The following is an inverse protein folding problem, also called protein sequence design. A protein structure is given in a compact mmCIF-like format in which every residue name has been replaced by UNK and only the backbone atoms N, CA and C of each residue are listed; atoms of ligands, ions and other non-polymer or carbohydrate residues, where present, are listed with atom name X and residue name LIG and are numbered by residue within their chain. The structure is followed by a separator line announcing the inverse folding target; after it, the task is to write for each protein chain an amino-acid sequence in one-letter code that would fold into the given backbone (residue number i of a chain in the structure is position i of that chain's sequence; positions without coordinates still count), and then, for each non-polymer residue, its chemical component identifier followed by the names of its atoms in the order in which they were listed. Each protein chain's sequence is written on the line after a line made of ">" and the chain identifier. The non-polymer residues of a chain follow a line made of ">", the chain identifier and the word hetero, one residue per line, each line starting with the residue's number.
data_IF_322785483816
#
_entry.id   IF_322785483816
#
_cell.length_a   1.000
_cell.length_b   1.000
_cell.length_c   1.000
_cell.angle_alpha   90.00
_cell.angle_beta   90.00
_cell.angle_gamma   90.00
#
_symmetry.space_group_name_H-M   'P 1'
#
loop_
_entity.id
_entity.type
_entity.pdbx_description
1 polymer ?
#
# COMPACT_ATOMS: atom_id res chain seq x y z
N UNK A 1 -29.77 37.87 -16.25
CA UNK A 1 -28.56 36.88 -16.68
C UNK A 1 -27.58 37.10 -16.69
N UNK A 2 -27.42 36.08 -14.75
CA UNK A 2 -26.21 36.41 -14.71
C UNK A 2 -25.00 36.21 -14.76
N UNK A 3 -24.13 36.27 -15.43
CA UNK A 3 -22.82 36.17 -16.04
C UNK A 3 -21.91 35.29 -14.41
N UNK A 4 -21.04 34.29 -14.61
CA UNK A 4 -20.69 33.10 -13.84
C UNK A 4 -18.77 34.15 -14.23
N UNK A 5 -18.81 34.82 -14.21
CA UNK A 5 -16.86 35.05 -14.26
C UNK A 5 -16.17 33.80 -13.37
N UNK A 6 -16.22 32.78 -14.04
CA UNK A 6 -15.77 31.77 -13.60
C UNK A 6 -14.18 31.04 -14.61
N UNK A 7 -14.00 31.49 -15.15
CA UNK A 7 -12.66 30.99 -16.02
C UNK A 7 -11.09 32.01 -16.89
N UNK A 8 -11.01 32.80 -15.65
CA UNK A 8 -9.56 33.60 -16.53
C UNK A 8 -8.17 33.37 -15.25
N UNK A 9 -8.18 32.44 -15.01
CA UNK A 9 -6.85 32.04 -14.43
C UNK A 9 -6.19 30.81 -15.53
N UNK A 10 -5.12 31.04 -16.32
CA UNK A 10 -3.92 30.45 -17.55
C UNK A 10 -3.08 29.90 -16.45
N UNK A 11 -2.94 29.25 -15.23
CA UNK A 11 -0.88 28.85 -15.07
C UNK A 11 -0.34 28.80 -16.74
N UNK A 12 0.51 29.58 -16.15
CA UNK A 12 1.74 29.52 -17.28
C UNK A 12 2.78 28.85 -16.71
N UNK A 13 3.62 28.01 -16.60
CA UNK A 13 4.49 27.36 -15.89
C UNK A 13 5.79 28.12 -16.64
N UNK A 14 6.71 28.76 -15.62
CA UNK A 14 7.75 29.60 -15.51
C UNK A 14 9.09 29.10 -15.03
N UNK A 15 9.83 28.73 -15.70
CA UNK A 15 11.07 27.58 -14.86
C UNK A 15 12.48 29.09 -15.22
N UNK A 16 13.35 28.71 -14.23
CA UNK A 16 14.78 29.71 -14.10
C UNK A 16 15.31 29.48 -15.89
N UNK A 17 15.01 28.58 -16.41
CA UNK A 17 15.42 28.01 -18.15
C UNK A 17 15.17 29.33 -18.70
N UNK A 18 13.38 29.73 -18.50
CA UNK A 18 13.10 30.64 -19.39
C UNK A 18 13.12 32.12 -19.06
N UNK A 19 14.00 32.31 -18.24
CA UNK A 19 14.30 33.90 -18.31
C UNK A 19 15.76 34.25 -18.41
N UNK A 20 16.14 34.82 -19.87
CA UNK A 20 17.42 35.23 -20.28
C UNK A 20 18.33 35.56 -19.79
N UNK A 21 17.79 36.44 -18.63
CA UNK A 21 18.56 37.03 -17.82
C UNK A 21 19.23 37.02 -16.27
N UNK A 22 18.99 35.70 -16.06
CA UNK A 22 19.73 35.03 -14.95
C UNK A 22 20.75 34.84 -15.26
N UNK A 23 21.65 35.42 -14.38
CA UNK A 23 23.07 35.20 -14.01
C UNK A 23 23.65 33.86 -13.86
N UNK A 24 24.51 33.45 -14.71
CA UNK A 24 25.27 31.89 -13.88
C UNK A 24 25.53 31.58 -12.95
N UNK A 25 25.50 33.01 -11.96
CA UNK A 25 25.93 32.58 -10.48
C UNK A 25 24.43 32.24 -9.84
N UNK A 26 23.33 32.51 -9.97
CA UNK A 26 22.24 32.07 -9.93
C UNK A 26 22.03 30.70 -9.57
N UNK A 27 22.43 30.09 -10.93
CA UNK A 27 22.45 28.42 -10.95
C UNK A 27 23.50 27.88 -9.93
N UNK A 28 24.15 28.47 -9.67
CA UNK A 28 25.54 28.23 -8.62
C UNK A 28 25.09 28.58 -7.30
N UNK A 29 23.82 29.50 -7.18
CA UNK A 29 23.03 29.16 -6.10
C UNK A 29 21.93 27.91 -5.70
N UNK A 30 21.51 27.65 -6.68
CA UNK A 30 20.63 26.49 -6.64
C UNK A 30 21.33 25.48 -6.57
N UNK A 31 22.58 25.09 -6.96
CA UNK A 31 23.59 23.93 -6.77
C UNK A 31 24.16 23.55 -5.11
N UNK A 32 23.79 24.50 -4.44
CA UNK A 32 23.90 24.59 -3.05
C UNK A 32 22.64 23.82 -2.27
N UNK A 33 21.46 23.96 -3.23
CA UNK A 33 20.41 23.54 -2.20
C UNK A 33 19.83 21.89 -2.48
N UNK A 34 19.41 21.25 -1.37
CA UNK A 34 19.23 19.79 -1.53
C UNK A 34 18.56 19.44 -2.56
N UNK A 35 18.38 18.07 -2.66
CA UNK A 35 18.32 18.10 -4.49
C UNK A 35 16.99 18.53 -4.94
N UNK A 36 16.14 17.94 -4.12
CA UNK A 36 14.44 18.15 -3.89
C UNK A 36 14.09 20.18 -4.16
N UNK A 37 14.78 20.68 -3.25
CA UNK A 37 14.59 22.43 -3.67
C UNK A 37 15.47 22.81 -4.70
N UNK A 38 16.74 22.64 -5.56
CA UNK A 38 17.02 22.59 -6.82
C UNK A 38 16.15 22.01 -7.70
N UNK A 39 15.41 20.52 -8.00
CA UNK A 39 14.61 20.31 -8.86
C UNK A 39 12.95 21.26 -8.58
N UNK A 40 12.62 21.32 -7.73
CA UNK A 40 11.51 22.64 -7.62
C UNK A 40 12.60 23.98 -8.25
N UNK A 41 12.81 24.94 -7.81
CA UNK A 41 13.28 25.89 -8.61
C UNK A 41 13.83 25.92 -10.00
N UNK A 42 14.94 24.68 -10.48
CA UNK A 42 15.27 24.71 -11.73
C UNK A 42 14.33 23.95 -12.69
N UNK A 43 13.75 23.03 -12.25
CA UNK A 43 12.82 22.34 -13.20
C UNK A 43 11.22 22.73 -12.62
N UNK A 44 11.04 23.32 -11.70
CA UNK A 44 9.37 23.81 -11.79
C UNK A 44 8.64 22.97 -10.77
N UNK A 45 9.21 21.70 -10.52
CA UNK A 45 8.59 20.52 -10.03
C UNK A 45 8.25 20.88 -8.44
N UNK A 46 6.85 21.37 -8.11
CA UNK A 46 6.85 22.38 -6.85
C UNK A 46 5.82 20.84 -6.22
N UNK A 47 5.66 19.35 -7.19
CA UNK A 47 5.60 18.49 -6.36
C UNK A 47 6.19 17.80 -5.17
N UNK A 48 7.73 18.19 -5.37
CA UNK A 48 8.62 17.58 -3.96
C UNK A 48 8.73 18.79 -2.97
N UNK A 49 8.66 18.05 -2.09
CA UNK A 49 8.88 19.12 -0.67
C UNK A 49 10.15 18.21 0.27
N UNK A 50 11.01 19.09 1.18
CA UNK A 50 11.82 18.88 1.74
C UNK A 50 11.30 17.39 2.43
N UNK A 51 12.20 16.28 2.54
CA UNK A 51 12.03 15.11 3.54
C UNK A 51 11.01 14.06 3.09
N UNK A 52 10.54 14.50 1.33
CA UNK A 52 9.05 13.25 1.33
C UNK A 52 9.68 12.28 0.84
N UNK A 53 9.45 10.45 1.29
CA UNK A 53 9.79 9.41 1.73
C UNK A 53 9.98 8.91 0.15
N UNK A 54 8.70 8.89 -0.60
CA UNK A 54 8.96 8.34 -2.16
C UNK A 54 8.95 9.56 -2.84
N UNK A 55 9.88 9.81 -2.94
CA UNK A 55 10.64 11.12 -3.91
C UNK A 55 10.43 10.98 -5.57
N UNK A 56 10.57 9.46 -5.62
CA UNK A 56 10.46 8.84 -6.85
C UNK A 56 8.47 9.39 -7.74
N UNK A 57 7.55 9.31 -6.89
CA UNK A 57 6.06 9.02 -6.67
C UNK A 57 6.23 10.44 -7.73
N UNK A 58 5.27 10.04 -8.57
CA UNK A 58 5.10 11.14 -9.69
C UNK A 58 3.59 11.30 -10.63
N UNK A 59 2.34 11.90 -10.44
CA UNK A 59 0.88 11.98 -10.66
C UNK A 59 0.97 11.60 -12.38
N UNK A 60 2.10 12.40 -13.29
CA UNK A 60 1.55 11.79 -14.30
C UNK A 60 2.28 10.56 -14.26
N UNK A 61 3.08 10.11 -13.78
CA UNK A 61 3.97 8.92 -14.15
C UNK A 61 3.32 7.41 -13.71
N UNK A 62 2.52 7.96 -12.53
CA UNK A 62 1.90 6.51 -11.78
C UNK A 62 0.48 6.36 -11.47
N UNK A 63 -0.48 7.93 -11.76
CA UNK A 63 -1.48 7.53 -11.92
C UNK A 63 -2.21 7.54 -13.48
N UNK A 64 -2.64 6.40 -13.72
CA UNK A 64 -3.35 5.96 -14.90
C UNK A 64 -4.70 5.91 -15.39
N UNK A 65 -5.13 6.09 -16.41
CA UNK A 65 -6.37 6.10 -16.22
C UNK A 65 -7.27 3.96 -15.84
N UNK A 66 -8.04 3.95 -15.63
CA UNK A 66 -9.05 3.24 -15.33
C UNK A 66 -9.27 2.04 -16.91
N UNK A 67 -9.09 1.01 -16.89
CA UNK A 67 -8.65 -0.15 -18.12
C UNK A 67 -9.40 -0.98 -17.41
N UNK A 68 -10.11 -1.95 -18.45
CA UNK A 68 -10.57 -3.20 -18.03
C UNK A 68 -9.49 -4.24 -17.33
N UNK A 69 -9.24 -4.40 -16.20
CA UNK A 69 -7.90 -5.65 -16.22
C UNK A 69 -8.26 -6.64 -17.04
N UNK A 70 -7.43 -6.89 -18.20
CA UNK A 70 -7.55 -8.33 -18.62
C UNK A 70 -7.07 -9.73 -17.86
N UNK A 71 -8.64 -10.72 -18.12
CA UNK A 71 -8.77 -11.90 -17.48
C UNK A 71 -7.82 -12.82 -17.02
N UNK A 72 -7.02 -13.00 -17.85
CA UNK A 72 -5.50 -13.74 -17.55
C UNK A 72 -4.61 -13.29 -16.35
N UNK A 73 -5.01 -12.15 -16.00
CA UNK A 73 -3.84 -11.62 -15.08
C UNK A 73 -4.04 -11.78 -13.81
N UNK A 74 -3.63 -11.93 -13.17
CA UNK A 74 -3.50 -12.73 -11.30
C UNK A 74 -3.94 -11.80 -10.70
N UNK A 75 -5.03 -11.42 -9.99
CA UNK A 75 -5.53 -10.25 -8.70
C UNK A 75 -5.41 -10.80 -7.44
N UNK A 76 -5.06 -9.90 -6.71
CA UNK A 76 -4.40 -9.84 -5.21
C UNK A 76 -5.38 -8.89 -4.91
N UNK A 77 -5.34 -9.22 -3.28
CA UNK A 77 -5.46 -8.20 -2.62
C UNK A 77 -5.01 -7.83 -1.18
N UNK A 78 -4.57 -7.02 -0.31
CA UNK A 78 -3.47 -6.07 0.90
C UNK A 78 -4.38 -5.10 1.35
N UNK A 79 -4.78 -5.40 2.72
CA UNK A 79 -5.08 -4.53 3.47
C UNK A 79 -4.61 -4.40 4.89
N UNK A 80 -4.58 -3.22 5.22
CA UNK A 80 -3.98 -2.74 6.42
C UNK A 80 -4.74 -2.43 7.20
N UNK A 81 -5.17 -2.44 8.98
CA UNK A 81 -5.78 -2.14 10.07
C UNK A 81 -5.56 -1.34 10.78
N UNK A 82 -6.01 -0.34 10.97
CA UNK A 82 -5.44 0.49 11.99
C UNK A 82 -6.65 0.54 12.72
N UNK A 83 -7.24 0.42 14.40
CA UNK A 83 -7.90 0.54 14.83
C UNK A 83 -8.18 1.95 15.35
N UNK A 84 -7.80 2.75 15.31
CA UNK A 84 -7.89 4.00 15.34
C UNK A 84 -7.63 4.90 14.47
N UNK A 85 -6.50 4.11 13.17
CA UNK A 85 -6.48 4.87 12.13
C UNK A 85 -6.95 4.14 10.53
N UNK A 86 -7.10 5.03 10.03
CA UNK A 86 -8.35 4.40 8.92
C UNK A 86 -7.99 3.12 8.30
N UNK A 87 -8.73 2.23 7.73
CA UNK A 87 -8.91 0.72 7.33
C UNK A 87 -8.48 1.11 6.29
N UNK A 88 -7.15 0.54 5.42
CA UNK A 88 -7.02 0.75 4.06
C UNK A 88 -7.24 -0.78 3.37
N UNK A 89 -7.80 -1.27 2.15
CA UNK A 89 -7.81 -2.28 1.29
C UNK A 89 -8.10 -1.44 -0.11
N UNK A 90 -6.40 -2.81 -0.79
CA UNK A 90 -6.01 -2.31 -2.22
C UNK A 90 -6.38 -3.44 -3.40
N UNK A 91 -6.50 -3.52 -4.56
CA UNK A 91 -7.04 -4.83 -5.34
C UNK A 91 -5.33 -4.48 -6.51
N UNK A 92 -4.87 -5.51 -6.59
CA UNK A 92 -4.17 -5.35 -7.39
C UNK A 92 -3.96 -6.34 -8.61
N UNK A 93 -3.72 -6.20 -9.67
CA UNK A 93 -3.61 -7.13 -10.81
C UNK A 93 -2.10 -6.79 -10.98
N UNK A 94 -1.60 -8.24 -11.41
CA UNK A 94 0.01 -8.25 -12.05
C UNK A 94 -0.07 -9.06 -13.36
N UNK A 95 0.29 -7.99 -14.09
CA UNK A 95 0.89 -8.44 -15.63
C UNK A 95 2.15 -9.59 -15.66
N UNK A 96 2.40 -9.95 -17.29
CA UNK A 96 3.34 -10.96 -17.61
C UNK A 96 4.66 -10.71 -17.35
N UNK A 97 5.16 -9.17 -17.29
CA UNK A 97 6.12 -8.43 -17.19
C UNK A 97 6.30 -8.29 -15.43
N UNK A 98 5.47 -8.02 -14.89
CA UNK A 98 5.53 -7.85 -13.64
C UNK A 98 5.04 -6.72 -13.25
N UNK A 99 4.75 -5.88 -13.95
CA UNK A 99 3.90 -4.63 -14.16
C UNK A 99 2.95 -4.62 -12.72
N UNK A 100 2.83 -4.08 -11.51
CA UNK A 100 1.15 -3.73 -10.24
C UNK A 100 0.81 -2.98 -10.72
N UNK A 101 -0.75 -3.01 -10.81
CA UNK A 101 -1.99 -2.22 -10.89
C UNK A 101 -2.48 -2.33 -9.71
N UNK A 102 -2.30 -1.24 -9.06
CA UNK A 102 -3.26 -0.91 -7.95
C UNK A 102 -5.18 -0.49 -8.74
N UNK A 103 -6.21 -1.42 -8.82
CA UNK A 103 -7.11 -1.17 -9.82
C UNK A 103 -8.41 -0.41 -8.61
N UNK A 104 -8.02 -0.79 -7.45
CA UNK A 104 -9.34 -0.25 -6.84
C UNK A 104 -8.47 -0.47 -5.25
N UNK A 105 -9.88 1.12 -4.48
CA UNK A 105 -9.41 1.29 -3.00
C UNK A 105 -10.42 1.39 -2.28
N UNK A 106 -10.52 0.92 -1.24
CA UNK A 106 -11.24 0.87 -0.05
C UNK A 106 -10.34 1.84 0.99
N UNK A 107 -10.58 3.04 1.78
CA UNK A 107 -10.59 3.93 2.61
C UNK A 107 -10.84 4.07 3.63
N UNK A 108 -11.40 3.94 4.53
CA UNK A 108 -12.22 4.27 5.70
C UNK A 108 -11.92 4.55 6.91
N UNK A 109 -12.25 5.43 8.04
CA UNK A 109 -11.79 5.85 9.33
C UNK A 109 -13.54 5.38 10.02
N UNK A 110 -13.29 5.08 11.18
CA UNK A 110 -14.33 5.16 11.99
C UNK A 110 -15.53 3.60 11.97
N UNK A 111 -15.20 2.68 10.97
CA UNK A 111 -15.93 2.07 10.79
C UNK A 111 -15.42 0.12 11.47
N UNK A 112 -16.47 -0.39 11.87
CA UNK A 112 -16.07 -1.44 12.38
C UNK A 112 -15.63 -2.49 11.62
N UNK A 113 -14.58 -3.42 12.44
CA UNK A 113 -14.18 -4.47 11.20
C UNK A 113 -14.93 -5.40 10.39
N UNK A 114 -16.01 -5.59 11.05
CA UNK A 114 -16.94 -6.72 10.69
C UNK A 114 -17.46 -6.14 8.89
N UNK A 115 -17.91 -4.40 9.53
CA UNK A 115 -18.17 -3.69 8.12
C UNK A 115 -17.40 -3.65 7.29
N UNK A 116 -16.40 -3.59 7.65
CA UNK A 116 -15.10 -3.14 6.53
C UNK A 116 -15.00 -4.18 5.55
N UNK A 117 -14.86 -5.40 6.59
CA UNK A 117 -14.55 -6.60 5.66
C UNK A 117 -16.00 -7.03 4.42
N UNK A 118 -17.31 -6.80 4.94
CA UNK A 118 -18.42 -6.69 4.46
C UNK A 118 -18.15 -5.81 2.99
N UNK A 119 -17.74 -4.53 3.41
CA UNK A 119 -17.70 -3.31 2.52
C UNK A 119 -16.73 -4.04 0.90
N UNK A 120 -15.57 -4.51 1.24
CA UNK A 120 -14.47 -5.37 1.03
C UNK A 120 -15.05 -6.38 -0.24
N UNK A 121 -15.70 -7.59 0.89
CA UNK A 121 -16.07 -8.13 0.03
C UNK A 121 -17.16 -7.99 -0.88
N UNK A 122 -18.35 -7.11 -0.85
CA UNK A 122 -18.93 -5.99 -1.93
C UNK A 122 -18.51 -6.10 -2.86
N UNK A 123 -17.29 -5.04 -2.50
CA UNK A 123 -16.44 -4.58 -3.65
C UNK A 123 -15.54 -5.13 -4.56
N UNK A 124 -15.47 -6.55 -3.84
CA UNK A 124 -14.61 -7.65 -4.82
C UNK A 124 -15.31 -8.03 -5.78
N UNK A 125 -16.76 -8.11 -5.38
CA UNK A 125 -17.87 -8.53 -6.77
C UNK A 125 -17.78 -9.85 -7.42
N UNK A 126 -17.35 -10.64 -8.57
CA UNK A 126 -17.17 -11.79 -8.38
C UNK A 126 -15.92 -12.34 -9.33
N UNK A 127 -14.85 -11.57 -8.86
CA UNK A 127 -13.26 -11.24 -9.27
C UNK A 127 -12.77 -12.59 -8.12
N UNK A 128 -11.82 -13.59 -8.51
CA UNK A 128 -11.01 -14.62 -8.07
C UNK A 128 -9.84 -13.95 -7.68
N UNK A 129 -9.11 -13.56 -6.67
CA UNK A 129 -7.59 -13.62 -5.90
C UNK A 129 -7.00 -14.44 -5.32
N UNK A 130 -5.69 -14.45 -6.33
CA UNK A 130 -4.74 -15.62 -5.87
C UNK A 130 -4.56 -15.77 -4.02
N UNK A 131 -4.28 -14.36 -3.70
CA UNK A 131 -4.17 -14.89 -2.35
C UNK A 131 -4.51 -12.99 -1.97
N UNK A 132 -5.00 -13.15 -0.35
CA UNK A 132 -5.24 -11.55 -0.11
C UNK A 132 -4.34 -11.70 1.27
N UNK A 133 -3.48 -10.53 1.48
CA UNK A 133 -2.63 -10.39 2.35
C UNK A 133 -3.60 -9.40 3.61
N UNK A 134 -3.44 -9.70 4.72
CA UNK A 134 -3.54 -8.63 5.83
C UNK A 134 -2.82 -8.33 6.82
N UNK A 135 -2.58 -6.90 7.78
CA UNK A 135 -1.54 -6.81 8.67
C UNK A 135 -1.67 -7.61 9.62
N UNK A 136 -0.32 -8.36 9.54
CA UNK A 136 -0.12 -9.40 10.60
C UNK A 136 -0.72 -9.23 11.90
N UNK A 137 -0.38 -8.06 12.11
CA UNK A 137 -1.01 -7.73 14.00
C UNK A 137 -2.71 -8.20 13.80
N UNK A 138 -3.40 -8.18 13.14
CA UNK A 138 -4.55 -8.84 12.94
C UNK A 138 -4.91 -9.98 13.33
N UNK A 139 -4.20 -10.96 13.44
CA UNK A 139 -3.76 -12.36 13.76
C UNK A 139 -3.22 -12.91 15.17
N UNK A 140 -3.32 -11.52 15.97
CA UNK A 140 -2.95 -12.08 17.34
C UNK A 140 -4.19 -11.91 18.13
N UNK A 141 -4.58 -13.03 18.89
CA UNK A 141 -5.25 -12.40 20.15
C UNK A 141 -4.61 -11.51 21.15
N UNK A 142 -3.95 -11.18 21.55
CA UNK A 142 -3.28 -10.58 22.26
C UNK A 142 -2.64 -8.87 22.13
N UNK A 143 -3.09 -8.69 20.60
CA UNK A 143 -3.19 -7.20 20.09
C UNK A 143 -4.56 -6.55 20.39
N UNK A 144 -5.02 -6.29 21.88
CA UNK A 144 -5.92 -6.00 21.89
C UNK A 144 -7.30 -5.99 21.02
N UNK A 145 -7.35 -7.05 20.08
CA UNK A 145 -8.95 -7.04 19.24
C UNK A 145 -10.02 -7.92 19.38
N UNK A 146 -9.64 -8.41 20.62
CA UNK A 146 -11.33 -8.24 21.35
C UNK A 146 -11.95 -7.35 21.58
N UNK A 147 -13.02 -6.83 20.45
CA UNK A 147 -13.85 -5.55 20.44
C UNK A 147 -15.08 -6.41 21.64
N UNK A 148 -15.11 -7.77 21.45
CA UNK A 148 -15.68 -8.18 22.51
C UNK A 148 -14.73 -9.02 23.54
N UNK A 149 -14.66 -7.91 24.81
CA UNK A 149 -13.64 -8.35 25.67
C UNK A 149 -14.02 -9.84 26.09
N UNK A 150 -13.39 -10.95 25.88
CA UNK A 150 -13.70 -12.15 26.19
C UNK A 150 -14.10 -13.48 24.93
N UNK A 151 -14.09 -13.07 24.11
CA UNK A 151 -14.28 -13.83 22.93
C UNK A 151 -13.05 -14.91 21.90
N UNK A 152 -12.12 -14.26 22.59
CA UNK A 152 -10.71 -14.54 21.92
C UNK A 152 -10.71 -14.57 20.30
N UNK A 153 -11.45 -14.23 19.68
CA UNK A 153 -11.72 -14.12 18.14
C UNK A 153 -10.52 -12.69 17.86
N UNK A 154 -9.98 -13.14 16.66
CA UNK A 154 -9.10 -11.96 15.74
C UNK A 154 -9.45 -11.02 14.83
N UNK A 155 -9.38 -10.31 14.24
CA UNK A 155 -9.48 -9.48 13.37
C UNK A 155 -9.36 -10.21 11.99
N UNK A 156 -8.55 -11.35 11.92
CA UNK A 156 -8.41 -12.14 10.81
C UNK A 156 -9.30 -12.94 10.57
N UNK A 157 -10.19 -13.49 11.80
CA UNK A 157 -11.13 -14.12 12.11
C UNK A 157 -12.40 -14.09 11.31
N UNK A 158 -12.77 -12.33 11.90
CA UNK A 158 -13.78 -11.59 11.72
C UNK A 158 -13.45 -11.74 9.90
N UNK A 159 -12.81 -11.03 9.58
CA UNK A 159 -11.96 -10.76 7.91
C UNK A 159 -12.38 -12.15 6.91
N UNK A 160 -12.07 -13.89 7.60
CA UNK A 160 -12.28 -14.79 7.46
C UNK A 160 -14.10 -15.15 7.00
N UNK A 161 -14.52 -14.69 8.39
CA UNK A 161 -16.20 -14.53 8.46
C UNK A 161 -17.03 -14.39 7.38
N UNK A 162 -16.52 -12.71 6.73
CA UNK A 162 -16.77 -12.28 6.21
C UNK A 162 -16.30 -12.20 3.86
N UNK A 163 -15.87 -13.17 4.20
CA UNK A 163 -15.29 -13.87 2.68
C UNK A 163 -13.69 -13.28 2.23
N UNK A 164 -13.17 -12.78 3.05
CA UNK A 164 -11.60 -12.22 3.46
C UNK A 164 -10.45 -13.11 3.67
N UNK A 165 -10.34 -14.11 2.94
CA UNK A 165 -9.12 -15.45 3.06
C UNK A 165 -7.93 -14.19 3.08
N UNK A 166 -7.56 -13.90 4.39
CA UNK A 166 -6.47 -13.52 3.74
C UNK A 166 -5.09 -14.40 4.83
N UNK A 167 -3.81 -13.69 4.28
CA UNK A 167 -2.61 -14.73 4.99
C UNK A 167 -1.79 -13.64 5.85
N UNK A 168 -0.69 -13.63 7.10
CA UNK A 168 -0.52 -12.36 7.64
C UNK A 168 0.71 -11.46 6.68
N UNK A 169 0.68 -10.33 6.58
CA UNK A 169 1.41 -9.14 6.09
C UNK A 169 3.00 -10.07 6.37
N UNK A 170 4.10 -9.65 5.73
CA UNK A 170 5.44 -9.82 6.37
C UNK A 170 5.70 -8.90 7.08
N UNK A 171 6.97 -9.08 8.19
CA UNK A 171 6.83 -8.11 9.45
C UNK A 171 8.40 -7.22 9.13
N UNK A 172 8.64 -7.50 8.02
CA UNK A 172 9.76 -6.56 7.74
C UNK A 172 9.98 -4.96 6.79
N UNK A 173 9.54 -4.09 7.43
CA UNK A 173 8.99 -2.98 7.10
C UNK A 173 10.04 -2.46 6.46
N UNK A 174 11.32 -2.27 6.38
CA UNK A 174 12.25 -1.23 5.86
C UNK A 174 12.41 -2.28 4.69
N UNK A 175 12.14 -3.43 4.53
CA UNK A 175 12.13 -4.26 3.23
C UNK A 175 11.41 -3.89 2.08
N UNK A 176 9.76 -3.90 2.87
CA UNK A 176 8.70 -3.43 2.18
C UNK A 176 9.05 -1.77 1.58
N UNK A 177 9.41 -1.08 2.25
CA UNK A 177 9.79 0.31 1.80
C UNK A 177 10.97 0.30 0.63
N UNK A 178 11.85 -0.61 0.76
CA UNK A 178 12.81 -0.63 -0.09
C UNK A 178 12.24 -1.86 -1.42
N UNK A 179 11.25 -2.18 -1.56
CA UNK A 179 10.59 -2.72 -2.64
C UNK A 179 9.60 -1.54 -2.90
N UNK A 180 9.20 -0.95 -2.65
CA UNK A 180 8.15 0.63 -3.32
C UNK A 180 8.81 1.38 -3.29
N UNK A 181 10.57 1.63 -3.13
CA UNK A 181 11.28 3.12 -3.95
C UNK A 181 11.39 1.97 -5.27
N UNK A 182 11.69 0.52 -5.29
CA UNK A 182 11.95 -0.01 -6.65
C UNK A 182 10.83 0.03 -7.81
N UNK A 183 10.04 -0.41 -7.10
CA UNK A 183 8.56 -0.38 -8.00
C UNK A 183 8.01 1.41 -8.82
N UNK A 184 8.37 1.79 -7.69
CA UNK A 184 7.96 3.75 -8.08
C UNK A 184 9.14 3.99 -8.66
N UNK A 185 10.36 3.52 -8.41
CA UNK A 185 11.56 4.28 -9.63
C UNK A 185 10.90 3.84 -11.36
N UNK A 186 11.01 4.85 -11.87
CA UNK A 186 10.79 5.19 -13.35
C UNK A 186 12.41 5.86 -13.78
N UNK A 187 13.11 6.52 -13.27
CA UNK A 187 14.51 7.06 -13.34
C UNK A 187 15.76 6.39 -13.68
N UNK A 188 15.66 5.45 -13.60
CA UNK A 188 16.96 3.98 -13.53
C UNK A 188 16.74 3.34 -14.90
N UNK A 189 15.18 3.57 -15.69
CA UNK A 189 15.25 3.03 -16.76
C UNK A 189 15.94 3.77 -18.16
N UNK A 190 17.34 2.65 -18.20
CA UNK A 190 18.45 3.38 -19.00
C UNK A 190 17.92 3.21 -20.50
N UNK A 191 17.29 2.48 -20.72
CA UNK A 191 16.53 2.29 -22.59
C UNK A 191 16.03 3.45 -22.62
N UNK A 192 16.91 4.46 -23.40
CA UNK A 192 16.38 5.40 -24.10
C UNK A 192 15.47 5.30 -25.41
N UNK A 193 14.83 4.28 -25.64
CA UNK A 193 14.38 3.62 -26.60
C UNK A 193 12.58 3.36 -25.87
N UNK A 194 12.67 3.29 -24.65
CA UNK A 194 11.34 2.78 -23.76
C UNK A 194 11.08 3.63 -22.81
N UNK A 195 9.35 3.89 -23.04
CA UNK A 195 9.09 4.95 -22.24
C UNK A 195 9.39 4.58 -20.63
N UNK A 196 9.83 5.85 -19.79
CA UNK A 196 10.08 5.42 -18.72
C UNK A 196 8.55 5.39 -17.64
N UNK A 197 8.28 4.23 -17.97
CA UNK A 197 7.23 3.67 -16.99
C UNK A 197 7.52 3.42 -15.37
N UNK A 198 7.07 3.41 -14.45
CA UNK A 198 7.28 2.57 -13.16
C UNK A 198 6.24 1.26 -13.17
N UNK A 199 6.87 0.53 -12.32
CA UNK A 199 5.96 -1.08 -12.24
C UNK A 199 4.82 -0.91 -11.13
N UNK A 200 5.05 -0.13 -10.17
CA UNK A 200 3.53 0.11 -9.67
C UNK A 200 2.75 1.63 -10.32
N UNK A 201 2.00 1.09 -10.51
CA UNK A 201 0.43 2.57 -10.66
C UNK A 201 -0.43 2.06 -10.19
N UNK A 202 -1.27 3.90 -10.03
CA UNK A 202 -2.75 3.30 -9.62
C UNK A 202 -3.46 3.92 -10.69
N UNK A 203 -4.54 3.46 -10.35
CA UNK A 203 -5.67 3.58 -11.46
C UNK A 203 -6.17 5.08 -10.63
N UNK A 204 -6.61 6.05 -11.20
CA UNK A 204 -7.28 7.45 -11.21
C UNK A 204 -8.05 7.19 -10.04
N UNK A 205 -8.58 6.12 -10.09
CA UNK A 205 -9.62 5.80 -8.57
C UNK A 205 -9.26 5.73 -7.33
N UNK A 206 -8.11 5.63 -7.44
CA UNK A 206 -7.42 5.02 -5.94
C UNK A 206 -6.87 6.49 -5.10
N UNK A 207 -7.64 7.26 -4.90
CA UNK A 207 -7.48 9.01 -4.46
C UNK A 207 -6.77 8.98 -3.45
N UNK A 208 -7.22 7.81 -2.27
CA UNK A 208 -6.31 8.21 -1.05
C UNK A 208 -4.95 7.35 -1.11
N UNK A 209 -4.83 6.62 -1.87
CA UNK A 209 -3.07 6.29 -2.34
C UNK A 209 -1.94 7.88 -3.06
N UNK A 210 -3.15 8.15 -3.87
CA UNK A 210 -2.79 8.95 -4.63
C UNK A 210 -2.71 10.34 -3.83
N UNK A 211 -2.92 11.17 -2.76
CA UNK A 211 -2.62 12.02 -1.72
C UNK A 211 -1.98 11.27 -1.14
N UNK A 212 -1.83 10.24 0.04
CA UNK A 212 -1.26 10.05 1.29
C UNK A 212 0.27 9.69 0.89
N UNK A 213 0.72 8.78 0.03
CA UNK A 213 2.10 8.25 -0.10
C UNK A 213 3.01 9.03 -0.78
N UNK A 214 2.66 10.23 -1.79
CA UNK A 214 3.24 11.31 -1.69
C UNK A 214 4.17 12.33 -0.48
N UNK A 215 2.55 12.23 0.62
CA UNK A 215 2.66 13.01 1.66
C UNK A 215 3.99 12.48 2.59
N UNK A 216 4.06 11.45 2.34
CA UNK A 216 5.03 10.49 3.91
C UNK A 216 6.48 11.28 3.61
N UNK A 217 6.57 11.32 4.78
CA UNK A 217 8.33 11.73 5.24
C UNK A 217 9.01 10.46 5.80
N UNK A 218 10.31 10.84 5.65
CA UNK A 218 11.79 10.57 6.67
C UNK A 218 11.56 10.47 8.00
N UNK A 219 11.02 9.69 9.16
CA UNK A 219 11.27 9.64 10.43
C UNK A 219 12.57 10.31 10.82
N UNK A 220 12.38 11.64 11.76
CA UNK A 220 13.23 12.21 12.33
C UNK A 220 14.32 11.67 12.99
N UNK A 221 14.15 10.33 13.48
CA UNK A 221 15.39 9.61 14.42
C UNK A 221 16.03 9.11 13.97
N UNK A 222 15.19 8.03 12.81
CA UNK A 222 15.40 6.97 11.48
C UNK A 222 15.48 6.94 10.47
N UNK A 223 16.25 8.11 9.42
CA UNK A 223 15.73 8.01 8.15
C UNK A 223 15.70 7.33 7.16
N UNK A 224 16.19 6.01 7.25
CA UNK A 224 15.77 4.68 6.63
C UNK A 224 14.75 4.51 6.43
N UNK A 225 13.31 4.86 7.69
CA UNK A 225 12.40 4.57 7.92
C UNK A 225 11.32 5.47 7.51
N UNK A 226 10.38 5.58 7.42
CA UNK A 226 9.04 6.15 7.65
C UNK A 226 8.39 7.07 8.89
N UNK A 227 8.12 8.45 8.97
CA UNK A 227 7.65 8.86 9.96
C UNK A 227 5.64 8.62 9.93
N UNK A 228 6.03 6.90 10.97
CA UNK A 228 4.31 6.77 10.77
C UNK A 228 3.33 7.60 11.90
N UNK A 229 4.10 8.34 11.92
CA UNK A 229 2.56 9.59 12.55
C UNK A 229 1.86 9.97 10.97
N UNK A 230 2.42 9.75 10.17
CA UNK A 230 1.93 10.41 8.36
C UNK A 230 0.68 9.45 8.57
N UNK A 231 -0.27 9.75 7.14
CA UNK A 231 -1.07 8.72 6.57
C UNK A 231 -0.63 7.79 5.78
N UNK A 232 0.10 6.37 6.20
CA UNK A 232 1.44 5.27 5.91
C UNK A 232 -0.17 4.54 5.34
N UNK A 233 -1.23 4.01 5.88
CA UNK A 233 -1.91 2.94 5.83
C UNK A 233 -2.08 2.70 4.05
N UNK A 234 -1.95 3.25 3.13
CA UNK A 234 -1.91 3.07 2.20
C UNK A 234 -0.66 2.29 1.38
N UNK A 235 0.48 2.76 1.93
CA UNK A 235 1.68 3.10 1.63
C UNK A 235 2.44 1.08 2.19
N UNK A 236 1.77 0.90 3.58
CA UNK A 236 1.49 0.00 4.27
C UNK A 236 1.56 -1.31 3.44
N UNK A 237 -0.36 -1.28 2.98
CA UNK A 237 -0.79 -2.09 2.20
C UNK A 237 -0.01 -1.88 0.82
N UNK A 238 0.44 -1.45 0.42
CA UNK A 238 1.66 -1.86 -1.57
C UNK A 238 2.81 -2.30 -0.73
N UNK A 239 3.21 -1.89 0.52
CA UNK A 239 4.76 -2.71 1.38
C UNK A 239 4.09 -4.56 1.66
N UNK A 240 2.97 -4.50 2.06
CA UNK A 240 2.54 -5.83 2.38
C UNK A 240 2.27 -6.52 1.21
N UNK A 241 1.87 -6.12 0.20
CA UNK A 241 1.25 -6.72 -0.58
C UNK A 241 2.64 -7.08 -1.95
N UNK A 242 3.91 -5.92 -2.06
CA UNK A 242 5.12 -6.01 -2.93
C UNK A 242 5.54 -7.45 -1.39
N UNK A 243 5.80 -6.92 -0.63
CA UNK A 243 6.50 -8.10 0.08
C UNK A 243 6.09 -9.56 -0.14
N UNK A 244 5.00 -9.64 -0.08
CA UNK A 244 4.31 -11.20 -0.22
C UNK A 244 4.49 -11.31 -1.87
N UNK A 245 4.49 -10.62 -2.75
CA UNK A 245 4.57 -11.20 -3.94
C UNK A 245 6.00 -11.67 -3.97
N UNK A 246 7.12 -10.51 -4.09
CA UNK A 246 8.48 -11.31 -3.77
C UNK A 246 9.19 -12.30 -3.24
N UNK A 247 8.67 -12.87 -1.48
CA UNK A 247 8.90 -14.05 -1.22
C UNK A 247 9.10 -15.29 -2.08
N UNK A 248 7.87 -15.26 -3.07
CA UNK A 248 8.07 -16.88 -3.26
C UNK A 248 7.06 -17.60 -3.23
N UNK A 249 6.37 -17.42 -1.86
CA UNK A 249 5.33 -17.98 -1.29
C UNK A 249 4.18 -17.93 -1.94
N UNK A 250 4.08 -17.91 -3.49
CA UNK A 250 2.60 -18.45 -3.97
C UNK A 250 2.64 -20.04 -3.75
N UNK A 251 1.24 -19.63 -2.88
CA UNK A 251 1.02 -20.98 -2.33
C UNK A 251 0.60 -21.97 -3.89
N UNK A 252 1.75 -22.87 -3.76
CA UNK A 252 1.39 -23.85 -5.11
C UNK A 252 0.01 -24.94 -4.60
N UNK A 253 -1.23 -24.24 -5.38
CA UNK A 253 -2.44 -24.82 -5.04
C UNK A 253 -3.43 -24.06 -3.96
N UNK A 254 -4.57 -24.05 -4.05
CA UNK A 254 -5.34 -23.66 -2.85
C UNK A 254 -5.91 -24.62 -1.88
N UNK A 255 -4.79 -25.19 -1.30
CA UNK A 255 -5.17 -25.58 0.02
C UNK A 255 -5.97 -24.57 0.54
N UNK A 256 -7.28 -24.97 0.70
CA UNK A 256 -8.41 -24.60 1.44
C UNK A 256 -7.38 -23.88 2.90
N UNK A 257 -7.62 -22.41 3.47
CA UNK A 257 -7.04 -22.27 5.06
C UNK A 257 -7.98 -23.13 5.61
N UNK A 258 -7.62 -23.71 6.68
CA UNK A 258 -8.88 -24.77 7.75
C UNK A 258 -9.41 -23.87 7.69
N UNK A 259 -11.01 -23.69 8.04
CA UNK A 259 -11.72 -23.20 8.71
C UNK A 259 -11.84 -23.42 10.54
N UNK A 260 -12.23 -22.43 11.13
CA UNK A 260 -12.67 -21.87 12.30
C UNK A 260 -13.29 -23.14 13.01
N UNK A 261 -13.84 -23.90 12.80
CA UNK A 261 -13.65 -25.44 13.04
C UNK A 261 -12.40 -26.17 13.55
N UNK A 262 -11.95 -26.52 12.01
CA UNK A 262 -10.89 -26.90 11.62
C UNK A 262 -9.80 -26.67 12.49
N UNK A 263 -9.40 -25.01 12.74
CA UNK A 263 -8.31 -24.67 13.88
C UNK A 263 -9.00 -24.95 15.36
N UNK A 264 -10.26 -24.63 15.40
CA UNK A 264 -10.72 -24.92 17.02
C UNK A 264 -10.17 -26.42 17.25
N UNK A 265 -10.36 -27.24 16.26
CA UNK A 265 -10.34 -29.17 16.85
C UNK A 265 -8.79 -29.37 17.24
N UNK A 266 -8.23 -28.58 16.15
CA UNK A 266 -6.95 -28.65 16.59
C UNK A 266 -6.41 -28.24 17.68
N UNK A 267 -6.75 -26.73 18.00
CA UNK A 267 -6.27 -26.35 19.30
C UNK A 267 -6.70 -27.19 20.55
N UNK A 268 -7.99 -27.72 20.59
CA UNK A 268 -8.23 -28.74 21.62
C UNK A 268 -7.57 -30.21 21.74
N UNK A 269 -6.93 -30.78 19.98
CA UNK A 269 -5.94 -31.54 20.35
C UNK A 269 -4.66 -31.47 20.82
N UNK A 270 -4.20 -29.84 20.52
CA UNK A 270 -2.63 -29.76 20.85
C UNK A 270 -3.19 -29.78 22.59
N UNK A 271 -3.53 -29.51 23.40
CA UNK A 271 -4.34 -28.99 24.56
C UNK A 271 -4.22 -30.42 25.40
N UNK A 272 -4.77 -31.40 24.74
CA UNK A 272 -5.30 -32.67 25.23
C UNK A 272 -4.11 -33.89 25.33
N UNK A 273 -3.22 -33.63 24.09
CA UNK A 273 -1.93 -34.00 24.47
C UNK A 273 -0.54 -33.95 25.30
N UNK A 274 -1.05 -32.50 26.10
CA UNK A 274 -0.19 -31.73 26.81
C UNK A 274 -0.83 -32.44 28.78
N UNK A 275 -1.92 -33.40 28.43
CA UNK A 275 -2.43 -33.84 29.59
C UNK A 275 -2.32 -35.49 30.30
N UNK A 276 -1.76 -36.22 28.76
CA UNK A 276 -1.69 -37.88 28.87
C UNK A 276 -0.53 -38.19 29.37
N UNK A 277 0.79 -37.51 29.50
CA UNK A 277 2.20 -37.80 29.97
C UNK A 277 2.41 -37.97 30.97
N UNK A 278 1.73 -37.58 32.20
CA UNK A 278 1.99 -37.19 33.52
C UNK A 278 1.13 -37.66 35.14
N UNK A 279 0.49 -39.00 34.10
CA UNK A 279 -0.44 -40.32 34.81
C UNK A 279 0.45 -41.64 34.53
N UNK A 280 0.92 -42.25 35.80
CA UNK A 280 1.65 -43.56 35.58
C UNK A 280 2.90 -44.08 35.70
N UNK A 281 3.47 -44.14 37.09
CA UNK A 281 4.49 -45.31 37.21
C UNK A 281 4.31 -45.29 38.37
N UNK A 282 3.73 -46.54 38.96
CA UNK A 282 3.77 -47.21 40.19
C UNK A 282 5.51 -47.46 41.19
#
# INVERSE_FOLDING_TARGET
>A
IEETESEQFFYVPSTAKDNPFLDKSYYHQLEGLPEDMRKAYVDGDWNLFAGQYFSEFRTDRHVIEPFKIPDEWFRYRSSDFGRTAPFCCKWYAVDYDGNVYAYREYYKAGIEAEDNFKNVQALSENELYRWSVLDSSCFSSYAGASFNKGSGETIADIAWKNGYQAIPSPKNRLHGWALMHQYLNWKNIHDENKEKIPKLRYFKTCADSIRSIPSLIHDKNNVEDLDTKGEDHAADCDSYFLQTLHQGNTPSSQTRPKTMLERMAERQNTNNKGFVEDTFTL
#
